data_IF_779190864829
#
_entry.id   IF_779190864829
#
_cell.length_a   1.000
_cell.length_b   1.000
_cell.length_c   1.000
_cell.angle_alpha   90.00
_cell.angle_beta   90.00
_cell.angle_gamma   90.00
#
_symmetry.space_group_name_H-M   'P 1'
#
loop_
_entity.id
_entity.type
_entity.pdbx_description
1 polymer ?
#
# COMPACT_ATOMS: atom_id res chain seq x y z
N UNK A 1 -7.94 -6.14 22.97
CA UNK A 1 -7.00 -6.28 23.42
C UNK A 1 -5.55 -6.56 22.78
N UNK A 2 -5.05 -5.43 22.88
CA UNK A 2 -4.13 -5.04 21.42
C UNK A 2 -3.21 -6.32 21.30
N UNK A 3 -2.97 -7.30 20.07
CA UNK A 3 -1.93 -7.85 19.60
C UNK A 3 -0.70 -6.91 19.23
N UNK A 4 0.76 -7.51 19.76
CA UNK A 4 1.23 -6.39 18.83
C UNK A 4 2.49 -7.18 17.89
N UNK A 5 1.74 -7.22 16.78
CA UNK A 5 2.65 -7.41 15.84
C UNK A 5 3.84 -6.62 14.99
N UNK A 6 4.88 -7.36 14.87
CA UNK A 6 6.72 -6.67 14.37
C UNK A 6 6.22 -7.20 13.25
N UNK A 7 7.17 -6.04 12.44
CA UNK A 7 8.22 -6.87 11.20
C UNK A 7 9.12 -7.25 11.56
N UNK A 8 9.88 -8.36 11.01
CA UNK A 8 10.92 -8.98 10.38
C UNK A 8 12.30 -8.52 11.35
N UNK A 9 12.61 -6.87 11.38
CA UNK A 9 13.58 -6.16 11.73
C UNK A 9 13.38 -6.30 13.30
N UNK A 10 12.70 -6.66 14.37
CA UNK A 10 12.36 -6.41 15.28
C UNK A 10 11.69 -4.86 15.92
N UNK A 11 11.05 -4.18 14.59
CA UNK A 11 10.55 -2.96 15.42
C UNK A 11 8.83 -2.93 16.17
N UNK A 12 9.19 -2.36 16.70
CA UNK A 12 8.05 -1.85 17.66
C UNK A 12 6.84 -1.27 16.51
N UNK A 13 6.37 -2.14 16.40
CA UNK A 13 4.81 -1.66 15.48
C UNK A 13 3.57 -0.50 16.09
N UNK A 14 4.20 -0.46 18.04
CA UNK A 14 3.48 -0.03 18.65
C UNK A 14 4.26 0.74 19.57
N UNK A 15 3.87 2.02 20.36
CA UNK A 15 4.74 2.87 21.86
C UNK A 15 4.36 2.11 22.82
N UNK A 16 4.94 2.34 23.97
CA UNK A 16 4.56 2.14 25.20
C UNK A 16 3.22 2.46 26.17
N UNK A 17 2.25 3.28 24.97
CA UNK A 17 1.07 3.62 25.13
C UNK A 17 -0.30 2.94 24.16
N UNK A 18 1.02 2.45 23.09
CA UNK A 18 -0.16 1.74 22.03
C UNK A 18 0.02 2.39 21.14
N UNK A 19 0.37 2.85 20.56
CA UNK A 19 0.39 3.89 19.46
C UNK A 19 1.60 3.68 18.28
N UNK A 20 1.28 4.25 16.57
CA UNK A 20 2.21 2.97 15.96
C UNK A 20 3.52 4.01 16.04
N UNK A 21 4.88 3.64 15.86
CA UNK A 21 5.82 3.99 15.70
C UNK A 21 6.61 3.11 14.55
N UNK A 22 6.34 3.63 13.34
CA UNK A 22 7.35 3.31 12.58
C UNK A 22 6.69 4.41 11.43
N UNK A 23 7.81 5.37 11.23
CA UNK A 23 8.34 6.11 10.22
C UNK A 23 8.89 5.49 9.37
N UNK A 24 8.24 4.90 8.20
CA UNK A 24 8.63 3.89 6.91
C UNK A 24 8.77 5.00 5.97
N UNK A 25 9.69 5.62 5.28
CA UNK A 25 9.51 6.42 4.06
C UNK A 25 9.37 5.45 2.94
N UNK A 26 8.86 5.50 2.38
CA UNK A 26 8.45 4.68 0.66
C UNK A 26 7.58 3.63 1.34
N UNK A 27 6.12 3.31 0.52
CA UNK A 27 5.36 2.47 0.53
C UNK A 27 4.35 2.04 1.16
N UNK A 28 3.12 2.86 1.26
CA UNK A 28 1.85 2.50 1.91
C UNK A 28 1.55 2.01 3.30
N UNK A 29 1.92 2.76 4.26
CA UNK A 29 1.16 2.64 5.66
C UNK A 29 -0.29 2.01 5.50
N UNK A 30 -0.48 1.38 6.12
CA UNK A 30 -1.35 0.86 6.90
C UNK A 30 -1.74 1.77 7.77
N UNK A 31 -2.53 3.09 7.86
CA UNK A 31 -2.19 4.25 8.53
C UNK A 31 -3.00 3.37 9.98
N UNK A 32 -2.31 3.80 11.24
CA UNK A 32 -2.78 3.40 12.56
C UNK A 32 -3.88 4.87 12.96
N UNK A 33 -4.13 5.55 11.81
CA UNK A 33 -5.56 7.02 12.17
C UNK A 33 -5.71 6.92 10.55
N UNK A 34 -6.84 6.02 11.01
CA UNK A 34 -8.13 6.89 9.94
C UNK A 34 -7.60 8.32 9.84
N UNK A 35 -7.54 9.06 11.20
CA UNK A 35 -7.17 10.27 11.09
C UNK A 35 -6.00 10.86 10.53
N UNK A 36 -4.98 9.81 10.07
CA UNK A 36 -3.92 11.24 9.35
C UNK A 36 -3.47 10.41 7.54
N UNK A 37 -4.84 9.47 7.18
CA UNK A 37 -5.17 9.88 5.63
C UNK A 37 -5.65 10.85 5.21
N UNK A 38 -6.45 11.78 6.44
CA UNK A 38 -6.73 13.01 6.38
C UNK A 38 -5.95 13.35 7.17
N UNK A 39 -4.87 14.02 6.38
CA UNK A 39 -3.80 15.41 6.80
C UNK A 39 -4.68 16.49 6.61
N UNK A 40 -5.85 16.62 7.18
CA UNK A 40 -6.08 18.19 7.90
C UNK A 40 -4.93 18.54 8.90
N UNK A 41 -4.31 19.52 8.78
CA UNK A 41 -4.01 20.49 9.60
C UNK A 41 -4.86 20.25 11.03
N UNK A 42 -4.18 19.97 12.37
CA UNK A 42 -4.74 20.12 13.63
C UNK A 42 -4.99 21.69 13.99
N UNK A 43 -4.82 22.93 13.08
CA UNK A 43 -4.80 24.09 13.23
C UNK A 43 -5.93 24.69 12.20
N UNK A 44 -7.05 23.86 11.53
CA UNK A 44 -7.71 24.30 10.42
C UNK A 44 -8.81 24.16 11.28
N UNK A 45 -9.49 25.64 11.66
CA UNK A 45 -10.71 25.58 12.47
C UNK A 45 -10.16 26.15 13.74
N UNK A 46 -9.02 25.88 14.43
CA UNK A 46 -8.76 26.19 15.21
C UNK A 46 -8.32 27.90 15.76
N UNK A 47 -8.23 28.87 14.45
CA UNK A 47 -8.21 30.60 14.08
C UNK A 47 -9.71 31.09 13.80
N UNK A 48 -10.16 30.26 13.57
CA UNK A 48 -11.94 30.78 13.33
C UNK A 48 -12.28 31.32 14.52
N UNK A 49 -12.16 32.35 15.03
CA UNK A 49 -12.56 33.26 16.08
C UNK A 49 -14.42 32.20 16.67
N UNK A 50 -13.21 32.24 18.04
CA UNK A 50 -14.79 32.25 19.40
C UNK A 50 -16.03 32.61 18.91
N UNK A 51 -16.47 31.66 18.59
CA UNK A 51 -18.44 31.93 18.69
C UNK A 51 -18.94 31.33 16.92
N UNK A 52 -18.59 30.42 15.85
CA UNK A 52 -19.01 29.85 15.07
C UNK A 52 -19.24 28.44 14.97
N UNK A 53 -18.12 27.80 15.85
CA UNK A 53 -17.94 26.53 15.58
C UNK A 53 -19.72 26.15 15.71
N UNK A 54 -20.24 26.44 16.95
CA UNK A 54 -21.28 25.88 17.44
C UNK A 54 -22.29 25.44 16.62
N UNK A 55 -22.51 26.21 15.46
CA UNK A 55 -23.42 26.00 14.35
C UNK A 55 -23.71 25.07 13.77
N UNK A 56 -22.67 24.34 13.54
CA UNK A 56 -22.39 23.11 12.36
C UNK A 56 -22.33 22.00 13.52
N UNK A 57 -23.25 21.41 13.24
CA UNK A 57 -23.45 19.68 13.89
C UNK A 57 -22.46 18.90 12.95
N UNK A 58 -21.48 19.18 13.01
CA UNK A 58 -20.25 18.36 12.63
C UNK A 58 -20.79 16.82 12.95
N UNK A 59 -20.80 15.96 12.75
CA UNK A 59 -21.49 14.81 13.17
C UNK A 59 -19.97 13.80 13.86
N UNK A 60 -18.96 13.99 13.39
CA UNK A 60 -17.81 13.30 13.05
C UNK A 60 -16.57 14.56 13.89
N UNK A 61 -16.44 14.68 14.97
CA UNK A 61 -15.40 15.19 15.71
C UNK A 61 -14.83 13.94 16.70
N UNK A 62 -14.93 13.17 16.64
CA UNK A 62 -14.22 11.62 17.21
C UNK A 62 -14.49 10.14 16.23
N UNK A 63 -13.37 10.10 15.22
CA UNK A 63 -13.42 9.00 14.34
C UNK A 63 -12.88 7.58 15.39
N UNK A 64 -12.73 7.61 16.57
CA UNK A 64 -12.71 6.48 17.99
C UNK A 64 -14.11 5.71 17.22
N UNK A 65 -15.33 5.74 16.89
CA UNK A 65 -16.12 4.73 16.94
C UNK A 65 -15.69 3.90 15.36
N UNK A 66 -14.67 4.24 14.30
CA UNK A 66 -14.47 3.32 13.53
C UNK A 66 -13.13 2.71 13.33
N UNK A 67 -12.68 2.58 14.24
CA UNK A 67 -11.94 1.40 14.94
C UNK A 67 -12.49 -0.32 14.71
N UNK A 68 -11.89 -0.70 13.36
CA UNK A 68 -11.37 -1.60 13.33
C UNK A 68 -11.35 -2.87 14.01
N UNK A 69 -11.87 -3.48 15.25
CA UNK A 69 -11.67 -4.07 16.15
C UNK A 69 -11.34 -4.97 15.78
N UNK A 70 -10.11 -5.31 14.96
CA UNK A 70 -9.93 -6.91 14.53
C UNK A 70 -9.84 -8.12 15.58
N UNK A 71 -9.62 -7.45 16.63
CA UNK A 71 -9.66 -7.98 17.77
C UNK A 71 -11.32 -9.24 17.98
N UNK A 72 -12.29 -8.73 17.43
CA UNK A 72 -13.28 -9.30 17.17
C UNK A 72 -13.60 -10.36 16.25
N UNK A 73 -12.45 -10.46 15.58
CA UNK A 73 -12.27 -11.88 14.48
C UNK A 73 -12.54 -13.45 15.72
N UNK A 74 -13.64 -13.98 15.93
CA UNK A 74 -12.98 -15.43 16.45
C UNK A 74 -12.40 -15.94 15.53
N UNK A 75 -11.74 -16.93 16.28
CA UNK A 75 -10.40 -18.09 15.72
C UNK A 75 -11.44 -19.03 14.77
N UNK A 76 -12.10 -19.12 15.82
CA UNK A 76 -12.95 -20.76 15.70
C UNK A 76 -13.97 -20.67 14.46
N UNK A 77 -14.39 -18.94 13.65
CA UNK A 77 -14.89 -18.28 12.66
C UNK A 77 -14.02 -18.77 11.46
N UNK A 78 -12.99 -18.33 11.55
CA UNK A 78 -11.87 -18.06 10.78
C UNK A 78 -11.43 -20.11 10.16
N UNK A 79 -11.23 -20.56 11.48
CA UNK A 79 -11.23 -22.36 11.21
C UNK A 79 -11.87 -22.55 10.49
N UNK A 80 -13.66 -22.28 10.31
CA UNK A 80 -14.86 -22.95 9.95
C UNK A 80 -15.06 -22.24 8.59
N UNK A 81 -14.42 -21.40 8.27
CA UNK A 81 -14.30 -20.70 7.19
C UNK A 81 -13.24 -21.40 5.61
N UNK A 82 -12.48 -21.83 6.51
CA UNK A 82 -11.24 -22.92 5.43
C UNK A 82 -12.22 -24.27 4.77
N UNK A 83 -12.45 -24.47 3.74
CA UNK A 83 -12.79 -25.10 2.85
C UNK A 83 -12.37 -26.34 3.20
N UNK A 84 -12.69 -27.79 2.92
CA UNK A 84 -11.89 -28.99 2.86
C UNK A 84 -10.52 -29.56 3.91
N UNK A 85 -11.12 -28.95 5.52
CA UNK A 85 -10.64 -29.29 5.98
C UNK A 85 -11.69 -30.24 7.08
N UNK A 86 -10.77 -31.39 7.48
CA UNK A 86 -11.52 -32.35 8.32
C UNK A 86 -11.91 -31.74 9.80
N UNK A 87 -12.56 -32.37 10.68
CA UNK A 87 -12.57 -32.15 12.33
C UNK A 87 -11.04 -32.36 13.01
N UNK A 88 -10.92 -33.42 12.46
CA UNK A 88 -9.06 -33.25 13.18
C UNK A 88 -8.05 -32.32 12.59
N UNK A 89 -8.07 -31.63 11.76
CA UNK A 89 -7.31 -30.71 11.12
C UNK A 89 -7.31 -29.68 11.74
N UNK A 90 -8.94 -29.04 11.67
CA UNK A 90 -9.70 -28.24 12.61
C UNK A 90 -9.27 -27.68 13.61
N UNK A 91 -9.36 -28.63 14.52
CA UNK A 91 -8.97 -29.04 16.00
C UNK A 91 -7.31 -28.85 16.42
N UNK A 92 -6.75 -29.56 15.50
CA UNK A 92 -5.12 -29.37 15.24
C UNK A 92 -4.53 -27.93 15.54
N UNK A 93 -5.26 -27.20 14.70
CA UNK A 93 -5.00 -25.58 13.88
C UNK A 93 -5.60 -24.83 14.82
N UNK A 94 -7.05 -25.48 15.50
CA UNK A 94 -7.37 -24.52 16.76
C UNK A 94 -6.12 -24.70 17.96
N UNK A 95 -5.57 -25.85 18.45
CA UNK A 95 -4.42 -25.30 19.30
C UNK A 95 -3.37 -24.47 18.86
N UNK A 96 -2.95 -25.03 17.54
CA UNK A 96 -1.58 -24.41 16.97
C UNK A 96 -1.86 -22.78 17.40
N UNK A 97 -2.91 -22.47 16.95
CA UNK A 97 -3.29 -20.78 17.03
C UNK A 97 -3.84 -20.06 18.23
N UNK A 98 -3.97 -21.28 19.40
CA UNK A 98 -4.18 -20.41 20.55
C UNK A 98 -2.88 -20.30 21.70
N UNK A 99 -2.21 -21.60 20.61
CA UNK A 99 -0.45 -21.71 21.72
C UNK A 99 0.42 -20.66 21.09
N UNK A 100 0.34 -20.16 19.76
CA UNK A 100 0.59 -19.20 18.89
C UNK A 100 0.52 -17.96 19.79
N UNK A 101 -0.36 -18.04 20.00
CA UNK A 101 -1.37 -16.19 20.75
C UNK A 101 -0.84 -16.68 22.35
N UNK A 102 -0.62 -17.43 22.91
CA UNK A 102 -0.23 -17.16 24.14
C UNK A 102 1.64 -17.27 24.62
N UNK A 103 1.97 -17.78 23.66
CA UNK A 103 3.84 -17.48 22.78
C UNK A 103 3.83 -15.87 22.81
N UNK A 104 3.12 -15.37 22.02
CA UNK A 104 3.39 -13.72 20.73
C UNK A 104 2.70 -13.25 22.15
N UNK A 105 2.01 -13.25 23.09
CA UNK A 105 1.58 -12.24 24.55
C UNK A 105 2.52 -12.80 25.20
N UNK A 106 3.66 -13.50 25.69
CA UNK A 106 4.35 -14.04 26.95
C UNK A 106 6.28 -13.44 26.40
N UNK A 107 6.67 -13.69 25.09
CA UNK A 107 7.75 -13.67 24.35
C UNK A 107 7.56 -14.06 23.34
N UNK A 108 7.81 -13.09 22.41
CA UNK A 108 7.72 -13.18 20.79
C UNK A 108 8.75 -13.93 20.24
N UNK A 109 9.65 -13.69 20.72
CA UNK A 109 10.84 -15.22 20.59
C UNK A 109 10.36 -16.36 20.62
N UNK A 110 9.65 -16.47 21.70
CA UNK A 110 9.27 -18.19 21.89
C UNK A 110 7.92 -18.69 20.75
N UNK A 111 7.00 -17.47 20.42
CA UNK A 111 6.39 -17.67 19.34
C UNK A 111 6.72 -17.85 18.22
N UNK A 112 8.05 -17.29 17.53
CA UNK A 112 8.64 -17.63 16.23
C UNK A 112 9.48 -19.01 16.48
N UNK A 113 9.99 -19.45 17.29
CA UNK A 113 11.04 -20.59 17.87
C UNK A 113 9.27 -21.72 17.65
N UNK A 114 8.24 -21.35 18.10
CA UNK A 114 6.96 -22.30 17.94
C UNK A 114 7.10 -22.81 16.99
N UNK A 115 6.56 -21.49 15.61
CA UNK A 115 6.45 -21.35 14.41
C UNK A 115 7.58 -22.24 13.77
N UNK A 116 8.50 -22.20 14.28
CA UNK A 116 9.56 -22.84 13.72
C UNK A 116 9.66 -24.40 13.92
N UNK A 117 9.12 -24.95 14.78
CA UNK A 117 9.57 -26.15 15.08
C UNK A 117 7.76 -26.92 15.01
N UNK A 118 7.05 -26.28 13.94
CA UNK A 118 5.77 -26.83 13.69
C UNK A 118 6.46 -28.00 12.42
N UNK A 119 5.95 -28.92 11.96
CA UNK A 119 5.64 -29.88 11.08
C UNK A 119 5.41 -29.08 10.05
N UNK A 120 5.38 -29.81 8.94
CA UNK A 120 5.24 -29.52 7.33
C UNK A 120 3.47 -29.44 7.27
N UNK A 121 2.97 -30.11 7.73
CA UNK A 121 1.31 -30.63 7.78
C UNK A 121 1.15 -29.47 8.96
N UNK A 122 1.44 -28.74 10.20
CA UNK A 122 0.57 -27.51 10.72
C UNK A 122 1.20 -26.40 10.09
N UNK A 123 2.43 -26.23 9.45
CA UNK A 123 2.25 -24.98 8.69
C UNK A 123 1.69 -24.76 7.87
N UNK A 124 1.23 -26.11 6.59
CA UNK A 124 0.40 -25.90 6.46
C UNK A 124 -1.32 -25.61 6.29
N UNK A 125 -1.53 -25.92 7.79
CA UNK A 125 -2.88 -25.78 8.64
C UNK A 125 -2.65 -24.53 8.68
N UNK A 126 -1.42 -24.29 9.23
CA UNK A 126 -1.75 -22.36 10.11
C UNK A 126 -1.76 -21.43 8.82
N UNK A 127 -0.82 -21.46 8.00
CA UNK A 127 -0.71 -20.98 6.23
C UNK A 127 -2.40 -21.04 6.21
N UNK A 128 -3.45 -21.94 5.62
CA UNK A 128 -4.23 -21.52 5.41
C UNK A 128 -5.38 -20.92 6.65
N UNK A 129 -5.32 -20.71 7.69
CA UNK A 129 -5.65 -20.08 8.52
C UNK A 129 -5.17 -18.23 8.03
N UNK A 130 -3.95 -18.41 7.86
CA UNK A 130 -3.65 -16.94 7.66
C UNK A 130 -3.95 -16.29 6.43
N UNK A 131 -4.21 -17.00 5.83
CA UNK A 131 -5.24 -16.73 3.99
C UNK A 131 -6.62 -16.49 4.41
N UNK A 132 -7.24 -16.88 5.18
CA UNK A 132 -8.44 -16.88 5.55
C UNK A 132 -9.21 -15.77 6.49
N UNK A 133 -7.63 -15.42 7.46
CA UNK A 133 -7.86 -14.49 8.32
C UNK A 133 -7.73 -13.37 7.28
N UNK A 134 -6.19 -13.29 6.77
CA UNK A 134 -6.59 -11.68 5.60
C UNK A 134 -7.89 -11.77 5.01
N UNK A 135 -8.30 -12.83 4.54
CA UNK A 135 -9.65 -12.12 3.76
C UNK A 135 -10.61 -12.12 4.16
N UNK A 136 -10.59 -12.90 5.56
CA UNK A 136 -11.76 -11.97 6.59
C UNK A 136 -12.11 -10.59 6.77
N UNK A 137 -10.65 -9.94 7.11
CA UNK A 137 -10.08 -8.27 7.47
C UNK A 137 -10.37 -7.64 6.44
N UNK A 138 -9.85 -7.70 4.96
CA UNK A 138 -10.59 -7.62 3.89
C UNK A 138 -11.89 -7.18 3.89
N UNK A 139 -12.92 -8.50 3.68
CA UNK A 139 -14.45 -8.30 4.13
C UNK A 139 -14.97 -7.24 4.74
N UNK A 140 -14.86 -7.19 6.24
CA UNK A 140 -14.98 -6.83 7.32
C UNK A 140 -14.34 -5.41 7.20
N UNK A 141 -13.41 -4.55 6.49
CA UNK A 141 -13.10 -3.28 6.31
C UNK A 141 -13.89 -2.81 4.66
N UNK A 142 -14.09 -3.46 3.92
CA UNK A 142 -15.16 -3.17 2.72
C UNK A 142 -16.52 -3.05 3.28
N UNK A 143 -17.03 -4.04 4.22
CA UNK A 143 -18.34 -3.71 4.85
C UNK A 143 -18.21 -2.61 5.60
N UNK A 144 -17.60 -1.90 6.44
CA UNK A 144 -17.25 -0.55 7.23
C UNK A 144 -17.39 0.52 6.55
N UNK A 145 -16.39 0.44 5.03
CA UNK A 145 -16.18 1.47 4.24
C UNK A 145 -17.72 1.42 3.75
N UNK A 146 -18.15 0.67 3.21
CA UNK A 146 -19.55 0.99 2.69
C UNK A 146 -20.40 1.22 3.53
N UNK A 147 -20.22 0.90 4.75
CA UNK A 147 -21.35 1.72 5.72
C UNK A 147 -20.89 3.37 5.58
N UNK A 148 -19.59 3.49 6.08
CA UNK A 148 -19.44 5.29 6.41
C UNK A 148 -19.59 5.48 4.67
N UNK A 149 -19.68 5.00 3.71
CA UNK A 149 -19.94 5.64 2.32
C UNK A 149 -21.61 5.78 2.66
N UNK A 150 -22.20 5.14 2.87
CA UNK A 150 -23.45 4.79 3.19
C UNK A 150 -24.14 5.92 4.03
N UNK A 151 -23.27 6.46 5.43
CA UNK A 151 -23.49 7.27 5.47
C UNK A 151 -23.23 8.67 5.33
N UNK A 152 -22.40 9.16 4.72
CA UNK A 152 -22.09 10.04 4.18
C UNK A 152 -23.11 10.36 2.96
N UNK A 153 -23.36 9.61 2.02
CA UNK A 153 -24.59 9.60 1.13
C UNK A 153 -26.24 10.32 1.87
N UNK A 154 -25.94 10.19 2.96
CA UNK A 154 -27.41 10.46 3.68
C UNK A 154 -27.16 11.64 4.57
N UNK A 155 -26.17 12.63 4.28
CA UNK A 155 -25.87 13.95 4.92
C UNK A 155 -25.97 14.62 3.82
N UNK A 156 -26.82 16.15 3.80
CA UNK A 156 -27.23 16.81 2.73
C UNK A 156 -25.30 17.20 2.68
N UNK A 157 -24.33 17.35 3.31
CA UNK A 157 -22.97 17.37 2.78
C UNK A 157 -22.53 16.59 1.86
N UNK A 158 -22.47 15.22 1.73
CA UNK A 158 -21.94 13.95 1.47
C UNK A 158 -22.38 13.82 0.54
N UNK A 159 -23.90 14.26 -0.45
CA UNK A 159 -24.67 14.31 -1.50
C UNK A 159 -24.08 14.68 -2.91
N UNK A 160 -24.15 13.70 -3.99
CA UNK A 160 -23.36 14.04 -4.64
C UNK A 160 -24.23 15.16 -5.55
N UNK A 161 -23.78 15.93 -6.54
CA UNK A 161 -24.09 16.45 -7.64
C UNK A 161 -25.66 16.52 -8.37
N UNK A 162 -25.85 15.38 -8.35
CA UNK A 162 -26.93 15.04 -8.89
C UNK A 162 -28.12 14.77 -7.96
N UNK A 163 -28.12 14.35 -6.66
CA UNK A 163 -28.78 13.95 -5.35
C UNK A 163 -29.42 16.20 -4.99
N UNK A 164 -28.67 16.67 -4.86
CA UNK A 164 -28.98 18.07 -4.93
C UNK A 164 -30.54 18.65 -5.67
N UNK A 165 -30.84 18.02 -6.49
CA UNK A 165 -31.41 18.08 -7.66
C UNK A 165 -33.01 17.62 -6.87
N UNK A 166 -32.40 16.49 -6.38
CA UNK A 166 -34.07 15.98 -5.23
C UNK A 166 -33.92 16.04 -4.41
N UNK A 167 -32.79 16.75 -3.51
CA UNK A 167 -32.98 16.81 -1.99
C UNK A 167 -32.30 18.16 -1.49
N UNK A 168 -32.68 19.24 -2.21
CA UNK A 168 -31.59 20.14 -1.72
C UNK A 168 -31.51 20.03 -0.20
N UNK A 169 -30.19 21.11 -0.41
CA UNK A 169 -29.81 22.00 1.09
C UNK A 169 -30.33 22.90 1.47
N UNK A 170 -30.43 22.63 2.65
CA UNK A 170 -31.39 23.99 3.23
C UNK A 170 -31.17 23.92 4.82
N UNK A 171 -30.48 24.90 4.95
CA UNK A 171 -30.24 24.88 6.60
C UNK A 171 -30.37 26.54 7.37
N UNK A 172 -30.66 26.67 8.11
CA UNK A 172 -30.50 27.74 8.99
C UNK A 172 -29.48 27.97 9.86
N UNK A 173 -28.50 28.92 9.91
CA UNK A 173 -27.67 28.99 10.47
C UNK A 173 -27.72 30.20 11.68
N UNK A 174 -27.72 30.32 12.71
CA UNK A 174 -27.44 31.37 13.66
C UNK A 174 -26.15 31.61 14.10
N UNK A 175 -26.05 32.81 14.05
CA UNK A 175 -24.51 33.07 14.03
C UNK A 175 -24.17 34.45 15.23
N UNK A 176 -23.41 34.56 16.20
CA UNK A 176 -23.90 35.77 17.51
C UNK A 176 -22.34 36.33 17.20
N UNK A 177 -22.22 37.72 16.91
CA UNK A 177 -21.28 38.17 16.39
C UNK A 177 -21.53 39.50 17.94
N UNK A 178 -20.68 39.66 18.82
CA UNK A 178 -21.36 40.20 19.91
C UNK A 178 -22.80 40.32 20.49
N UNK A 179 -22.89 41.32 20.99
CA UNK A 179 -24.48 41.75 20.82
C UNK A 179 -25.57 41.45 19.84
N UNK A 180 -25.21 41.20 19.00
CA UNK A 180 -26.12 40.82 17.60
C UNK A 180 -26.12 39.15 17.28
N UNK A 181 -27.26 39.24 16.90
CA UNK A 181 -27.34 37.64 16.26
C UNK A 181 -27.95 37.71 15.36
N UNK A 182 -27.06 37.07 13.97
CA UNK A 182 -27.27 37.05 12.59
C UNK A 182 -28.19 35.42 12.63
N UNK A 183 -29.09 35.43 11.95
CA UNK A 183 -30.18 34.43 11.56
C UNK A 183 -29.86 34.05 9.68
N UNK A 184 -29.43 33.22 9.33
CA UNK A 184 -29.10 32.97 8.21
C UNK A 184 -29.32 31.55 7.72
N UNK A 185 -30.49 31.52 6.63
CA UNK A 185 -31.08 30.74 5.74
C UNK A 185 -29.87 30.53 4.81
N UNK A 186 -29.47 29.60 4.55
CA UNK A 186 -28.96 28.97 3.24
C UNK A 186 -29.63 27.63 2.17
N UNK A 187 -29.83 27.90 1.07
CA UNK A 187 -30.36 26.97 0.19
C UNK A 187 -29.70 26.65 -0.71
N UNK A 188 -29.10 25.15 -1.03
CA UNK A 188 -28.90 24.90 -2.48
C UNK A 188 -29.60 24.14 -3.26
N UNK A 189 -30.10 24.55 -3.96
CA UNK A 189 -31.41 23.80 -4.77
C UNK A 189 -30.94 23.23 -6.38
N UNK A 190 -29.74 23.07 -6.45
CA UNK A 190 -29.23 22.45 -7.46
C UNK A 190 -27.95 22.33 -7.99
N UNK A 191 -27.50 21.64 -8.86
CA UNK A 191 -26.05 21.37 -9.44
C UNK A 191 -25.15 22.92 -9.59
N UNK A 192 -26.01 23.66 -10.26
CA UNK A 192 -25.38 24.79 -10.30
C UNK A 192 -25.08 25.39 -9.70
N UNK A 193 -25.78 25.85 -8.78
CA UNK A 193 -26.04 26.61 -6.97
C UNK A 193 -24.56 25.80 -6.13
N UNK A 194 -24.72 24.67 -6.09
CA UNK A 194 -23.55 23.71 -5.26
C UNK A 194 -22.04 23.80 -6.13
N UNK A 195 -22.40 23.88 -7.29
CA UNK A 195 -20.50 23.87 -8.49
C UNK A 195 -20.16 25.70 -8.33
N UNK A 196 -21.39 26.46 -8.20
CA UNK A 196 -20.93 28.15 -7.59
C UNK A 196 -20.58 28.27 -6.28
N UNK A 197 -20.68 27.62 -5.17
CA UNK A 197 -20.48 27.48 -3.77
C UNK A 197 -19.18 26.74 -3.93
N UNK A 198 -18.74 25.85 -4.84
CA UNK A 198 -17.53 24.96 -4.35
C UNK A 198 -16.50 25.47 -5.39
N UNK A 199 -17.04 26.35 -6.54
CA UNK A 199 -15.80 27.30 -7.18
C UNK A 199 -15.67 28.63 -6.79
N UNK A 200 -16.55 29.23 -6.61
CA UNK A 200 -16.25 30.61 -5.62
C UNK A 200 -16.23 30.84 -4.65
N UNK A 201 -14.80 30.81 -3.83
CA UNK A 201 -14.41 30.70 -2.79
C UNK A 201 -13.99 32.37 -2.43
N UNK A 202 -15.09 33.03 -1.57
CA UNK A 202 -15.22 34.34 -1.47
C UNK A 202 -13.68 34.92 -1.28
N UNK A 203 -12.98 35.64 -1.75
CA UNK A 203 -11.68 36.18 -1.36
C UNK A 203 -12.00 36.74 0.11
N UNK A 204 -10.85 36.71 1.07
CA UNK A 204 -11.02 36.87 2.34
C UNK A 204 -10.30 38.01 2.77
N UNK A 205 -9.81 38.68 2.07
CA UNK A 205 -9.38 39.82 2.03
C UNK A 205 -10.46 41.41 1.75
N UNK A 206 -11.18 41.10 3.42
CA UNK A 206 -12.19 42.51 3.49
C UNK A 206 -11.35 43.66 4.10
N UNK A 207 -11.51 44.64 2.99
CA UNK A 207 -11.19 46.11 3.93
C UNK A 207 -12.07 46.07 5.33
N UNK A 208 -12.20 45.82 6.32
CA UNK A 208 -13.30 45.73 7.36
C UNK A 208 -13.83 47.35 7.84
N UNK A 209 -13.03 48.44 6.73
CA UNK A 209 -13.56 49.84 6.92
C UNK A 209 -15.08 50.14 5.75
N UNK A 210 -14.96 49.23 5.25
CA UNK A 210 -15.48 49.48 3.68
C UNK A 210 -16.69 48.32 3.32
N UNK A 211 -17.12 47.28 4.59
CA UNK A 211 -17.81 46.62 4.02
C UNK A 211 -18.82 46.04 5.16
N UNK A 212 -20.33 46.02 5.08
CA UNK A 212 -20.97 45.82 5.69
C UNK A 212 -21.17 44.97 6.58
N UNK A 213 -21.54 44.36 7.69
CA UNK A 213 -21.08 43.48 8.59
C UNK A 213 -21.96 42.25 8.20
N UNK A 214 -23.22 42.32 7.78
CA UNK A 214 -24.11 41.37 7.08
C UNK A 214 -23.41 40.82 6.22
N UNK A 215 -22.42 41.44 5.29
CA UNK A 215 -22.21 40.85 3.99
C UNK A 215 -20.42 40.12 4.08
N UNK A 216 -19.77 40.08 5.28
CA UNK A 216 -18.64 39.70 6.14
C UNK A 216 -19.42 38.55 6.68
N UNK A 217 -20.10 38.32 7.49
CA UNK A 217 -20.88 37.29 8.33
C UNK A 217 -21.44 35.85 7.29
N UNK A 218 -22.20 36.99 5.65
CA UNK A 218 -22.78 35.80 4.58
C UNK A 218 -21.55 35.20 3.70
N UNK A 219 -20.07 36.24 3.92
CA UNK A 219 -19.57 35.67 3.15
C UNK A 219 -18.55 34.20 3.99
N UNK A 220 -18.10 34.78 5.14
CA UNK A 220 -17.77 33.67 5.83
C UNK A 220 -18.70 31.86 6.53
N UNK A 221 -19.56 32.14 6.41
CA UNK A 221 -20.40 31.29 6.83
C UNK A 221 -20.68 30.74 5.16
N UNK A 222 -21.08 31.33 4.04
CA UNK A 222 -20.67 30.64 2.38
C UNK A 222 -19.19 29.70 2.11
N UNK A 223 -18.24 30.56 2.56
CA UNK A 223 -16.75 29.70 2.79
C UNK A 223 -16.79 28.86 3.73
N UNK A 224 -17.47 28.78 4.66
CA UNK A 224 -17.22 27.45 5.69
C UNK A 224 -18.07 26.35 5.30
N UNK A 225 -19.36 26.78 4.73
CA UNK A 225 -20.24 25.79 4.16
C UNK A 225 -19.59 24.57 2.95
N UNK A 226 -18.68 25.96 2.07
CA UNK A 226 -17.81 25.65 0.75
C UNK A 226 -16.85 24.03 1.53
N UNK A 227 -16.17 24.56 2.49
CA UNK A 227 -15.64 23.82 3.01
C UNK A 227 -15.89 22.33 3.56
N UNK A 228 -16.70 22.83 4.35
CA UNK A 228 -18.02 21.83 4.44
C UNK A 228 -18.18 20.53 3.34
N UNK A 229 -18.20 21.45 2.48
CA UNK A 229 -18.89 20.02 1.31
C UNK A 229 -17.52 19.28 0.49
N UNK A 230 -17.07 20.40 0.28
CA UNK A 230 -15.10 19.97 0.13
C UNK A 230 -14.68 19.49 1.12
N UNK A 231 -14.85 18.88 2.31
CA UNK A 231 -14.62 17.44 3.39
C UNK A 231 -15.38 16.76 2.80
N UNK A 232 -16.34 16.31 2.51
CA UNK A 232 -17.30 15.07 2.74
C UNK A 232 -16.33 14.96 1.15
N UNK A 233 -16.47 15.09 0.59
CA UNK A 233 -16.23 15.22 -1.40
C UNK A 233 -14.22 14.20 -1.07
N UNK A 234 -13.55 15.19 -0.50
CA UNK A 234 -12.35 14.70 -0.56
C UNK A 234 -12.48 13.12 0.71
N UNK A 235 -12.80 13.16 1.88
CA UNK A 235 -13.30 12.05 2.28
C UNK A 235 -13.98 10.80 1.40
N UNK A 236 -14.64 10.98 1.01
CA UNK A 236 -15.49 9.87 0.31
C UNK A 236 -14.35 9.78 -1.28
N UNK A 237 -13.73 10.67 -1.58
CA UNK A 237 -12.75 10.19 -2.93
C UNK A 237 -11.62 8.68 -2.57
N UNK A 238 -11.05 9.14 -1.19
CA UNK A 238 -10.39 8.70 0.62
C UNK A 238 -10.57 7.19 0.36
N UNK A 239 -12.30 7.10 0.63
CA UNK A 239 -12.82 5.61 1.31
C UNK A 239 -12.82 5.09 -0.16
N UNK A 240 -13.46 5.48 -1.44
CA UNK A 240 -13.68 4.89 -2.61
C UNK A 240 -12.13 4.24 -3.08
N UNK A 241 -11.32 4.97 -3.08
CA UNK A 241 -9.97 4.29 -3.02
C UNK A 241 -9.35 3.72 -1.97
N UNK A 242 -9.82 3.02 -1.30
CA UNK A 242 -9.22 2.41 0.35
C UNK A 242 -10.34 1.24 0.00
N UNK A 243 -11.74 1.45 -1.00
CA UNK A 243 -12.19 0.30 -1.44
C UNK A 243 -11.84 -0.68 -2.41
N UNK A 244 -11.36 0.77 -3.35
CA UNK A 244 -10.89 -0.30 -4.54
C UNK A 244 -9.99 -0.86 -4.26
N UNK A 245 -8.77 -0.74 -3.10
CA UNK A 245 -7.83 -1.17 -3.36
C UNK A 245 -7.96 -2.99 -2.28
N UNK A 246 -8.54 -2.54 -1.42
CA UNK A 246 -8.95 -3.58 -0.77
C UNK A 246 -9.56 -4.98 -1.70
N UNK A 247 -10.85 -4.47 -2.59
CA UNK A 247 -11.07 -5.21 -3.68
C UNK A 247 -10.11 -6.14 -4.13
N UNK A 248 -8.98 -5.09 -5.07
CA UNK A 248 -7.83 -5.68 -5.69
C UNK A 248 -7.56 -6.52 -4.98
N UNK A 249 -7.27 -6.66 -3.43
CA UNK A 249 -6.37 -7.05 -2.53
C UNK A 249 -6.92 -8.99 -2.23
N UNK A 250 -8.68 -8.86 -2.53
CA UNK A 250 -9.09 -10.06 -2.31
C UNK A 250 -9.11 -10.40 -3.53
N UNK A 251 -9.04 -10.01 -4.84
CA UNK A 251 -9.10 -10.83 -5.88
C UNK A 251 -7.80 -11.42 -6.44
N UNK A 252 -6.41 -10.74 -5.49
CA UNK A 252 -5.17 -11.17 -5.89
C UNK A 252 -4.96 -12.44 -5.12
N UNK A 253 -5.67 -12.20 -3.55
CA UNK A 253 -5.64 -13.52 -2.61
C UNK A 253 -6.41 -14.58 -3.23
N UNK A 254 -7.15 -14.72 -4.19
CA UNK A 254 -8.17 -15.61 -4.94
C UNK A 254 -7.30 -16.04 -5.72
N UNK A 255 -6.40 -14.98 -6.58
CA UNK A 255 -5.79 -15.50 -7.75
C UNK A 255 -4.61 -16.71 -7.00
N UNK A 256 -3.90 -16.20 -6.09
CA UNK A 256 -2.89 -16.81 -5.38
C UNK A 256 -3.06 -18.39 -5.10
N UNK A 257 -4.33 -18.25 -4.58
CA UNK A 257 -4.92 -19.43 -3.54
C UNK A 257 -5.80 -20.77 -4.79
N UNK A 258 -5.86 -20.50 -6.27
CA UNK A 258 -6.74 -20.84 -7.05
C UNK A 258 -5.73 -21.27 -8.43
N UNK A 259 -4.84 -20.59 -8.71
CA UNK A 259 -3.51 -21.21 -9.90
C UNK A 259 -2.72 -22.26 -9.84
N UNK A 260 -3.42 -23.09 -10.56
CA UNK A 260 -2.78 -24.45 -10.66
C UNK A 260 -1.49 -24.19 -11.73
N UNK A 261 -0.23 -24.96 -11.08
CA UNK A 261 1.11 -24.24 -11.52
C UNK A 261 1.86 -23.27 -11.40
N UNK A 262 1.42 -22.55 -10.15
CA UNK A 262 2.46 -21.46 -9.97
C UNK A 262 2.45 -21.37 -8.53
N UNK A 263 3.32 -21.04 -7.41
CA UNK A 263 3.92 -20.78 -5.86
C UNK A 263 3.62 -20.12 -5.27
N UNK A 264 2.70 -19.71 -4.45
CA UNK A 264 2.81 -18.34 -3.53
C UNK A 264 3.82 -18.17 -2.70
N UNK A 265 4.19 -17.63 -1.56
CA UNK A 265 5.22 -17.35 -1.14
C UNK A 265 4.95 -18.51 0.42
N UNK A 266 3.91 -19.35 0.20
CA UNK A 266 3.96 -20.14 1.28
C UNK A 266 4.01 -21.50 0.89
N UNK A 267 3.84 -21.45 -0.43
CA UNK A 267 4.34 -23.16 -1.17
C UNK A 267 5.87 -22.51 -1.42
N UNK A 268 6.32 -21.61 -1.57
CA UNK A 268 7.97 -21.58 -1.55
C UNK A 268 8.76 -21.62 -0.57
N UNK A 269 7.91 -21.80 0.87
CA UNK A 269 8.42 -22.00 2.02
C UNK A 269 7.71 -23.35 2.21
N UNK A 270 6.98 -24.02 2.12
CA UNK A 270 6.75 -25.71 1.87
C UNK A 270 7.93 -26.45 1.18
N UNK A 271 8.40 -25.87 -0.01
CA UNK A 271 9.16 -26.45 -0.80
C UNK A 271 10.86 -26.30 0.03
N UNK A 272 10.89 -25.28 0.67
CA UNK A 272 12.03 -25.29 1.79
C UNK A 272 12.15 -26.48 2.49
N UNK A 273 10.55 -26.79 3.95
CA UNK A 273 10.89 -27.58 4.64
C UNK A 273 10.26 -28.64 4.00
N UNK A 274 9.75 -29.22 2.50
CA UNK A 274 9.97 -30.31 1.90
C UNK A 274 11.48 -30.70 2.11
N UNK A 275 12.29 -30.20 2.21
CA UNK A 275 13.82 -30.67 2.08
C UNK A 275 14.24 -31.33 0.71
N UNK A 276 13.67 -30.74 -0.28
CA UNK A 276 13.98 -30.88 -1.98
C UNK A 276 15.49 -30.30 -2.33
N UNK A 277 15.58 -29.18 -1.79
CA UNK A 277 16.51 -28.49 -2.28
C UNK A 277 16.67 -27.68 -3.65
N UNK A 278 15.33 -28.18 -4.41
CA UNK A 278 15.31 -28.38 -5.98
C UNK A 278 15.40 -27.21 -6.78
N UNK A 279 16.09 -25.90 -7.15
CA UNK A 279 15.93 -24.97 -7.54
C UNK A 279 14.83 -24.61 -7.94
N UNK A 280 14.13 -23.48 -8.37
CA UNK A 280 13.00 -23.40 -9.07
C UNK A 280 13.29 -21.61 -9.76
N UNK A 281 12.72 -21.92 -10.93
CA UNK A 281 12.68 -20.52 -11.70
C UNK A 281 11.60 -19.71 -11.67
N UNK A 282 11.84 -17.84 -11.71
CA UNK A 282 10.47 -16.96 -11.97
C UNK A 282 9.58 -17.70 -12.49
N UNK A 283 9.45 -18.62 -13.81
CA UNK A 283 8.40 -19.16 -14.70
C UNK A 283 7.65 -19.89 -13.70
N UNK A 284 8.47 -20.83 -12.97
CA UNK A 284 7.43 -21.92 -12.11
C UNK A 284 7.21 -21.61 -10.95
N UNK A 285 7.55 -20.16 -10.54
CA UNK A 285 6.89 -19.65 -9.29
C UNK A 285 5.92 -18.69 -9.61
N UNK A 286 5.73 -18.31 -10.95
CA UNK A 286 4.65 -17.55 -11.77
C UNK A 286 5.33 -15.82 -11.46
N UNK A 287 5.76 -15.04 -11.59
CA UNK A 287 6.38 -14.26 -11.41
C UNK A 287 7.12 -13.60 -12.20
N UNK A 288 7.18 -15.05 -12.85
CA UNK A 288 8.52 -14.01 -14.45
C UNK A 288 8.12 -12.52 -14.83
N UNK A 289 6.70 -12.69 -15.29
CA UNK A 289 5.92 -11.21 -16.16
C UNK A 289 6.02 -9.86 -14.78
N UNK A 290 5.66 -9.91 -13.79
CA UNK A 290 5.79 -9.09 -12.78
C UNK A 290 7.04 -8.77 -12.80
N UNK A 291 8.29 -9.39 -12.69
CA UNK A 291 9.70 -8.91 -12.34
C UNK A 291 10.13 -8.01 -13.41
N UNK A 292 9.46 -8.89 -14.59
CA UNK A 292 9.64 -7.96 -15.45
C UNK A 292 9.25 -6.63 -16.09
N UNK A 293 8.13 -6.58 -15.71
CA UNK A 293 7.14 -5.16 -15.69
C UNK A 293 8.05 -4.55 -14.37
N UNK A 294 8.26 -4.95 -13.23
CA UNK A 294 8.71 -4.03 -12.42
C UNK A 294 10.24 -3.54 -12.75
N UNK A 295 11.09 -3.55 -13.57
CA UNK A 295 12.10 -3.03 -14.57
C UNK A 295 11.98 -1.73 -15.28
N UNK A 296 10.82 -1.94 -15.79
CA UNK A 296 9.73 -0.59 -16.50
C UNK A 296 9.50 0.06 -15.62
N UNK A 297 8.78 0.14 -14.52
CA UNK A 297 7.94 0.56 -13.45
C UNK A 297 9.28 1.67 -13.06
N UNK A 298 8.66 3.07 -13.41
CA UNK A 298 9.30 4.03 -12.36
C UNK A 298 8.39 3.84 -10.66
N UNK A 299 9.57 4.49 -10.22
CA UNK A 299 9.40 4.43 -8.69
C UNK A 299 9.70 2.76 -7.92
N UNK A 300 9.92 1.71 -8.36
CA UNK A 300 9.63 0.36 -8.23
C UNK A 300 11.01 0.69 -7.53
N UNK A 301 11.00 -0.51 -6.60
CA UNK A 301 12.00 -0.75 -4.93
C UNK A 301 11.69 0.74 -4.55
N UNK A 302 11.63 1.75 -4.31
CA UNK A 302 11.26 2.66 -3.52
C UNK A 302 12.27 3.56 -4.46
N UNK A 303 12.78 4.01 -5.63
CA UNK A 303 14.02 4.59 -6.18
C UNK A 303 12.56 5.64 -6.86
N UNK A 304 13.23 7.26 -6.98
CA UNK A 304 12.31 8.15 -6.68
C UNK A 304 12.26 8.43 -8.44
N UNK A 305 13.41 8.17 -8.92
CA UNK A 305 13.92 8.57 -9.98
C UNK A 305 14.07 7.42 -11.33
N UNK A 306 13.35 6.96 -12.41
CA UNK A 306 13.41 6.27 -13.75
C UNK A 306 13.04 4.98 -13.33
N UNK A 307 13.07 4.14 -14.25
CA UNK A 307 13.35 2.63 -13.95
C UNK A 307 14.71 1.84 -14.26
N UNK A 308 14.79 1.15 -13.54
CA UNK A 308 16.05 0.05 -13.32
C UNK A 308 16.35 0.27 -14.89
N UNK A 309 15.77 -0.06 -16.24
CA UNK A 309 16.10 -0.01 -17.54
C UNK A 309 16.26 1.49 -17.67
N UNK A 310 15.34 2.35 -17.55
CA UNK A 310 15.75 3.60 -18.08
C UNK A 310 17.17 4.11 -17.47
N UNK A 311 17.38 3.67 -16.00
CA UNK A 311 18.80 4.48 -15.37
C UNK A 311 19.69 3.55 -16.23
N UNK A 312 20.06 2.52 -16.27
CA UNK A 312 20.98 1.46 -17.05
C UNK A 312 20.84 2.05 -18.40
N UNK A 313 20.05 2.71 -19.28
CA UNK A 313 20.28 3.34 -20.19
C UNK A 313 20.99 4.72 -20.03
N UNK A 314 20.74 5.36 -19.50
CA UNK A 314 21.09 6.29 -19.05
C UNK A 314 22.77 6.46 -18.86
N UNK A 315 23.25 5.19 -18.34
CA UNK A 315 24.79 4.61 -18.26
C UNK A 315 25.18 4.74 -19.20
N UNK A 316 24.43 3.18 -20.04
CA UNK A 316 25.56 3.68 -21.22
C UNK A 316 25.35 4.83 -22.17
N UNK A 317 24.64 5.47 -22.03
CA UNK A 317 24.30 6.34 -22.93
C UNK A 317 26.13 7.81 -22.39
N UNK A 318 26.06 7.55 -21.02
CA UNK A 318 26.86 8.67 -20.17
C UNK A 318 28.67 8.17 -20.69
N UNK A 319 28.57 6.64 -20.78
CA UNK A 319 29.79 5.82 -21.27
C UNK A 319 30.39 5.16 -20.34
N UNK A 320 29.63 4.56 -18.94
CA UNK A 320 29.96 4.30 -17.40
C UNK A 320 30.16 2.64 -17.75
N UNK A 321 28.89 2.40 -18.17
CA UNK A 321 29.04 0.66 -18.30
C UNK A 321 27.65 0.05 -19.33
N UNK A 322 28.33 -0.78 -19.69
CA UNK A 322 27.56 -2.05 -20.80
C UNK A 322 26.80 -2.98 -20.09
N UNK A 323 27.20 -3.13 -18.54
CA UNK A 323 26.53 -4.34 -17.60
C UNK A 323 26.12 -3.83 -16.56
N UNK A 324 25.63 -3.95 -15.75
CA UNK A 324 24.96 -3.58 -14.56
C UNK A 324 24.59 -4.93 -13.33
N UNK A 325 24.84 -4.94 -12.18
CA UNK A 325 24.19 -6.10 -10.96
C UNK A 325 24.04 -5.35 -9.92
N UNK A 326 23.03 -5.45 -9.42
CA UNK A 326 22.52 -5.13 -7.98
C UNK A 326 21.57 -5.69 -7.30
N UNK A 327 21.22 -5.65 -6.23
CA UNK A 327 20.82 -6.28 -5.35
C UNK A 327 19.33 -5.18 -5.18
N UNK A 328 17.83 -5.83 -5.27
CA UNK A 328 16.86 -5.05 -4.93
C UNK A 328 15.90 -6.13 -4.07
N UNK A 329 15.29 -5.08 -3.09
CA UNK A 329 14.11 -5.90 -2.14
C UNK A 329 12.60 -5.72 -3.07
N UNK A 330 12.71 -6.94 -3.07
CA UNK A 330 11.35 -7.39 -4.15
C UNK A 330 9.97 -7.56 -2.87
N UNK A 331 10.02 -7.47 -1.51
CA UNK A 331 9.27 -7.42 -0.14
C UNK A 331 8.95 -5.73 -0.78
N UNK A 332 9.09 -4.65 -0.90
CA UNK A 332 8.97 -3.21 -1.03
C UNK A 332 7.65 -3.49 -2.19
N UNK A 333 7.67 -5.00 -3.24
CA UNK A 333 6.81 -4.34 -4.28
C UNK A 333 5.70 -5.85 -3.99
N UNK A 334 5.61 -6.39 -3.11
CA UNK A 334 4.42 -7.44 -2.62
C UNK A 334 3.11 -6.71 -2.57
N UNK A 335 1.71 -7.40 -3.00
CA UNK A 335 0.71 -6.70 -2.31
C UNK A 335 0.28 -7.24 -0.92
N UNK A 336 0.84 -8.67 -0.56
CA UNK A 336 0.46 -9.32 0.75
C UNK A 336 1.82 -10.28 1.23
N UNK A 337 2.03 -9.20 2.00
CA UNK A 337 3.19 -10.17 3.12
C UNK A 337 2.81 -11.52 3.31
N UNK A 338 3.72 -12.41 3.46
CA UNK A 338 4.16 -13.82 3.65
C UNK A 338 3.02 -14.77 2.41
N UNK A 339 2.00 -13.84 1.87
CA UNK A 339 1.66 -15.02 0.34
C UNK A 339 2.09 -14.81 -0.42
N UNK A 340 2.41 -13.30 -0.90
CA UNK A 340 2.96 -12.82 -1.99
C UNK A 340 4.73 -13.37 -2.31
N UNK A 341 4.57 -14.42 -3.55
CA UNK A 341 5.80 -14.92 -4.03
C UNK A 341 7.20 -13.60 -4.10
N UNK A 342 7.05 -12.45 -4.07
CA UNK A 342 7.66 -11.50 -4.17
C UNK A 342 7.90 -11.31 -2.75
N UNK A 343 7.28 -11.39 -1.87
CA UNK A 343 7.57 -10.95 -0.31
C UNK A 343 8.58 -12.12 0.17
N UNK A 344 8.39 -13.23 -0.11
CA UNK A 344 9.03 -14.65 -0.13
C UNK A 344 10.25 -14.36 -0.43
N UNK A 345 10.52 -14.07 -1.93
CA UNK A 345 12.11 -13.89 -1.81
C UNK A 345 12.57 -12.70 -1.45
N UNK A 346 11.91 -11.68 -0.95
CA UNK A 346 12.63 -10.62 -0.22
C UNK A 346 14.43 -9.59 -0.95
N UNK A 347 15.08 -9.98 -0.52
CA UNK A 347 16.43 -9.36 -1.43
C UNK A 347 16.38 -9.95 -2.68
N UNK A 348 16.41 -10.00 -3.82
CA UNK A 348 17.53 -10.32 -4.59
C UNK A 348 18.14 -9.94 -6.20
N UNK A 349 19.25 -10.44 -6.25
CA UNK A 349 20.14 -10.10 -7.72
C UNK A 349 19.23 -9.69 -8.95
N UNK A 350 19.26 -8.72 -9.15
CA UNK A 350 19.12 -8.33 -10.76
C UNK A 350 20.43 -7.74 -11.84
N UNK A 351 20.46 -8.94 -13.16
CA UNK A 351 22.04 -8.24 -13.63
C UNK A 351 20.92 -7.68 -15.38
N UNK A 352 22.39 -7.24 -15.94
CA UNK A 352 21.54 -7.03 -17.13
C UNK A 352 22.38 -6.64 -17.80
N UNK A 353 23.36 -7.02 -19.39
CA UNK A 353 24.05 -6.48 -20.15
C UNK A 353 23.55 -6.54 -21.37
N UNK A 354 23.90 -5.12 -22.48
CA UNK A 354 23.56 -4.39 -23.32
C UNK A 354 23.95 -5.93 -24.66
N UNK A 355 23.91 -6.60 -25.28
CA UNK A 355 24.45 -7.26 -26.69
C UNK A 355 24.24 -7.21 -27.69
N UNK A 356 24.30 -7.85 -28.90
CA UNK A 356 24.00 -7.93 -30.15
C UNK A 356 23.61 -6.30 -30.58
N UNK A 357 24.45 -5.94 -30.57
CA UNK A 357 24.67 -4.26 -30.52
C UNK A 357 24.88 -3.74 -32.08
N UNK A 358 24.42 -2.96 -32.44
CA UNK A 358 24.13 -2.20 -33.51
C UNK A 358 24.62 -0.74 -33.61
N UNK A 359 25.23 -0.14 -34.18
CA UNK A 359 25.17 1.97 -33.85
C UNK A 359 25.27 2.18 -35.10
N UNK A 360 23.88 3.13 -35.55
CA UNK A 360 24.21 3.80 -36.87
C UNK A 360 24.30 5.41 -36.56
N UNK A 361 25.54 5.62 -37.48
CA UNK A 361 25.60 7.63 -37.32
C UNK A 361 24.86 7.63 -37.76
N UNK A 362 24.00 9.01 -37.26
CA UNK A 362 22.98 9.95 -37.51
C UNK A 362 23.27 11.51 -37.24
N UNK A 363 25.11 11.45 -37.34
CA UNK A 363 24.95 13.32 -37.49
C UNK A 363 25.89 12.71 -35.94
N UNK A 364 25.58 13.88 -35.05
CA UNK A 364 25.86 13.88 -33.90
C UNK A 364 25.80 13.45 -33.10
N UNK A 365 25.20 12.15 -33.27
CA UNK A 365 24.82 11.10 -32.48
C UNK A 365 25.00 9.86 -33.30
N UNK A 366 25.29 8.59 -32.28
CA UNK A 366 24.61 7.23 -32.66
C UNK A 366 23.18 6.72 -31.86
N UNK A 367 22.71 6.18 -33.17
CA UNK A 367 21.39 4.98 -32.39
C UNK A 367 21.76 3.99 -32.50
N UNK A 368 21.41 3.33 -30.89
CA UNK A 368 22.39 1.80 -30.74
C UNK A 368 20.98 1.25 -31.00
N UNK A 369 20.82 0.05 -31.30
CA UNK A 369 19.94 -0.96 -31.01
C UNK A 369 20.72 -1.87 -30.40
N UNK A 370 20.45 -2.83 -29.59
CA UNK A 370 20.52 -3.93 -29.16
C UNK A 370 19.48 -5.33 -28.07
N UNK A 371 19.91 -5.75 -27.45
CA UNK A 371 19.12 -6.75 -26.72
C UNK A 371 19.84 -6.24 -24.98
N UNK A 372 19.10 -5.94 -24.18
CA UNK A 372 19.56 -6.39 -22.51
C UNK A 372 19.32 -7.79 -22.61
N UNK A 373 20.00 -8.42 -22.25
CA UNK A 373 19.99 -9.60 -21.95
C UNK A 373 19.81 -9.83 -19.82
N UNK A 374 18.66 -9.95 -19.35
CA UNK A 374 18.66 -9.89 -17.54
C UNK A 374 18.47 -11.14 -17.41
N UNK A 375 19.25 -11.28 -16.01
CA UNK A 375 19.06 -12.20 -15.14
C UNK A 375 18.91 -11.81 -13.57
N UNK A 376 17.66 -12.61 -13.10
CA UNK A 376 17.76 -12.61 -11.88
C UNK A 376 18.17 -14.29 -11.26
N UNK A 377 18.87 -13.53 -9.73
CA UNK A 377 19.03 -14.82 -8.87
C UNK A 377 18.94 -14.49 -7.47
N UNK A 378 18.31 -15.14 -6.93
CA UNK A 378 18.21 -15.30 -5.46
C UNK A 378 18.08 -16.78 -4.99
N UNK A 379 19.03 -16.63 -3.31
CA UNK A 379 19.46 -17.93 -2.59
C UNK A 379 17.50 -17.58 -1.41
N UNK A 380 16.84 -18.62 -2.07
CA UNK A 380 15.95 -18.64 -0.71
C UNK A 380 16.72 -19.41 0.44
N UNK A 381 17.01 -18.29 1.33
CA UNK A 381 17.33 -19.13 2.74
C UNK A 381 16.59 -18.42 3.95
N UNK A 382 17.32 -18.50 4.95
CA UNK A 382 16.83 -18.39 6.20
C UNK A 382 15.14 -17.49 5.75
N UNK A 383 13.95 -18.23 5.86
CA UNK A 383 12.54 -18.08 5.76
C UNK A 383 11.91 -17.28 6.76
N UNK A 384 12.47 -17.54 7.92
CA UNK A 384 12.12 -16.58 9.00
C UNK A 384 12.64 -15.47 9.72
N UNK A 385 13.47 -15.31 8.44
CA UNK A 385 14.68 -13.65 8.76
C UNK A 385 15.22 -13.56 10.03
N UNK A 386 16.03 -14.48 10.42
CA UNK A 386 16.45 -14.22 11.77
C UNK A 386 17.87 -14.15 11.63
N UNK A 387 18.35 -13.92 10.87
CA UNK A 387 19.63 -13.16 10.22
C UNK A 387 19.89 -12.08 11.11
N UNK A 388 18.83 -11.37 11.19
CA UNK A 388 19.09 -10.15 11.91
C UNK A 388 18.50 -10.14 13.82
N UNK A 389 18.14 -11.01 14.07
CA UNK A 389 17.73 -11.67 15.23
C UNK A 389 18.57 -12.38 16.14
N UNK A 390 19.70 -13.73 15.32
CA UNK A 390 20.64 -13.98 15.96
C UNK A 390 21.75 -13.83 14.84
N UNK A 391 22.12 -12.64 14.18
CA UNK A 391 23.42 -12.85 13.43
C UNK A 391 24.22 -14.33 12.95
N UNK A 392 22.84 -14.87 11.80
CA UNK A 392 23.60 -15.76 10.93
C UNK A 392 21.84 -16.07 9.81
N UNK A 393 22.63 -16.59 9.35
CA UNK A 393 21.65 -17.48 8.52
C UNK A 393 21.23 -18.51 9.21
N UNK A 394 20.27 -18.92 9.20
CA UNK A 394 19.15 -19.99 10.12
C UNK A 394 18.61 -20.81 8.91
N UNK A 395 18.59 -21.91 8.76
CA UNK A 395 17.57 -22.74 7.62
C UNK A 395 17.48 -24.05 8.73
N UNK A 396 17.05 -24.14 9.70
CA UNK A 396 16.30 -25.17 10.29
C UNK A 396 15.18 -25.76 9.57
N UNK A 397 15.31 -27.20 9.28
CA UNK A 397 14.03 -28.08 9.20
C UNK A 397 13.51 -27.72 7.46
N UNK A 398 14.45 -27.23 6.45
CA UNK A 398 14.24 -27.15 5.42
C UNK A 398 15.87 -27.06 4.36
N UNK A 399 15.86 -27.10 2.99
CA UNK A 399 17.22 -26.88 2.38
C UNK A 399 16.68 -25.84 2.01
N UNK A 400 18.24 -24.62 1.77
CA UNK A 400 17.97 -23.51 0.67
C UNK A 400 17.72 -24.21 -0.59
N UNK A 401 17.62 -23.33 -1.37
CA UNK A 401 17.79 -23.77 -3.21
C UNK A 401 17.30 -22.28 -3.67
N UNK A 402 17.83 -22.14 -5.04
CA UNK A 402 18.10 -21.50 -5.77
C UNK A 402 16.88 -21.04 -6.50
N UNK A 403 16.70 -19.34 -6.94
CA UNK A 403 15.19 -18.86 -7.39
C UNK A 403 15.93 -18.16 -9.00
N UNK A 404 15.61 -18.97 -10.13
CA UNK A 404 16.72 -18.28 -11.07
C UNK A 404 15.22 -17.52 -12.15
N UNK A 405 16.31 -16.74 -13.49
CA UNK A 405 15.24 -16.14 -13.97
C UNK A 405 16.01 -15.63 -15.12
N UNK A 406 15.56 -15.79 -16.51
CA UNK A 406 16.27 -14.95 -17.76
C UNK A 406 15.40 -14.82 -18.79
N UNK A 407 15.37 -13.04 -18.98
CA UNK A 407 14.59 -12.86 -20.26
C UNK A 407 15.34 -11.74 -20.93
N UNK A 408 14.87 -11.10 -22.20
CA UNK A 408 15.72 -10.67 -22.68
C UNK A 408 14.42 -9.41 -23.45
N UNK A 409 14.91 -7.91 -24.09
CA UNK A 409 14.34 -7.09 -23.87
C UNK A 409 15.01 -5.82 -25.46
N UNK A 410 14.14 -5.95 -26.17
CA UNK A 410 15.28 -4.67 -27.22
C UNK A 410 15.04 -3.91 -26.83
N UNK A 411 15.86 -3.07 -26.57
CA UNK A 411 16.41 -1.44 -26.82
C UNK A 411 16.81 -0.95 -27.78
N UNK A 412 16.76 0.68 -28.27
CA UNK A 412 17.04 1.55 -28.77
C UNK A 412 17.16 3.09 -28.01
N UNK A 413 18.54 3.45 -28.39
CA UNK A 413 18.67 4.63 -27.71
C UNK A 413 19.97 5.57 -28.34
N UNK A 414 19.43 6.47 -27.91
CA UNK A 414 20.71 7.36 -28.79
C UNK A 414 21.61 8.04 -28.06
N UNK A 415 23.20 7.57 -28.51
CA UNK A 415 24.41 8.57 -27.68
C UNK A 415 24.80 9.42 -28.49
N UNK A 416 25.78 10.10 -27.30
CA UNK A 416 26.01 11.37 -28.47
C UNK A 416 27.77 10.77 -29.19
N UNK A 417 27.82 11.49 -29.85
CA UNK A 417 28.78 10.72 -30.43
C UNK A 417 30.25 10.52 -30.28
N UNK A 418 30.45 11.64 -29.71
CA UNK A 418 32.22 11.51 -28.48
C UNK A 418 32.00 10.97 -27.39
N UNK A 419 30.85 10.80 -27.05
CA UNK A 419 30.52 9.34 -25.83
C UNK A 419 30.78 7.90 -26.50
N UNK A 420 30.15 7.66 -27.68
CA UNK A 420 29.81 6.73 -27.97
C UNK A 420 31.16 6.35 -28.65
N UNK A 421 31.94 7.15 -29.47
CA UNK A 421 33.26 6.88 -30.00
C UNK A 421 34.15 6.49 -29.01
N UNK A 422 34.64 7.25 -27.63
CA UNK A 422 35.59 7.35 -26.92
C UNK A 422 35.24 6.38 -25.85
N UNK A 423 33.87 6.07 -25.43
CA UNK A 423 33.37 5.26 -23.95
C UNK A 423 32.31 4.10 -24.55
N UNK A 424 32.03 4.17 -25.12
CA UNK A 424 30.93 2.95 -25.50
C UNK A 424 31.58 1.65 -26.63
N UNK A 425 31.94 2.40 -27.62
CA UNK A 425 32.16 1.19 -28.52
C UNK A 425 33.57 0.54 -28.05
N UNK A 426 34.54 1.26 -27.66
CA UNK A 426 35.50 0.07 -26.49
C UNK A 426 34.87 -0.98 -25.64
N UNK A 427 33.55 -0.21 -24.99
CA UNK A 427 33.23 -1.22 -23.82
C UNK A 427 32.47 -2.73 -24.20
N UNK A 428 32.02 -2.44 -25.87
CA UNK A 428 30.91 -3.05 -26.54
C UNK A 428 32.18 -4.16 -27.26
N UNK A 429 32.98 -3.58 -27.95
CA UNK A 429 34.02 -4.49 -28.52
C UNK A 429 35.37 -5.57 -27.55
N UNK A 430 34.82 -5.09 -26.40
CA UNK A 430 35.27 -6.13 -25.19
C UNK A 430 34.79 -7.15 -25.32
N UNK A 431 33.63 -7.33 -25.65
CA UNK A 431 32.88 -8.39 -25.08
C UNK A 431 32.71 -9.51 -26.35
#
# INVERSE_FOLDING_TARGET
MRFPIYDVNGNRLYDEHGNIVITITSGVEIPKNLGTLIDIPPNWGANLINGIDNSFNIPFTKFDDFKVNVDSISSSSIINGISGLNQEQKDKLEHIINEQKKLADEDLQAASRNFMGMTHEELVLYQSYISELQKTRSKKLIELINKMIGIINNTPEGRTLSDVNKYPYEKTHRVDVGIIQYTIRMRIGNEKELNELLNNKPRTSFNSNSVPLDKMVHSKLYGSVSNLFLYYQDLKDKLNNALDKELEKIEYLEQLLTTDNKMNGLDMFSHFTGKSGQALTLSGIGVHDKVRELMHKPGAFGKPEGSIQSRFISQIQSGERIYFENNYDFAKEAKIQVVDPLWAIGDATVSGTLKDTKAENIGDKYNISGVINYKFYDEFTDPYDMKDLIGKEWNPNGTPFDITGEWKENVNFQVDKDVYENKVKPLIEKQ
#
